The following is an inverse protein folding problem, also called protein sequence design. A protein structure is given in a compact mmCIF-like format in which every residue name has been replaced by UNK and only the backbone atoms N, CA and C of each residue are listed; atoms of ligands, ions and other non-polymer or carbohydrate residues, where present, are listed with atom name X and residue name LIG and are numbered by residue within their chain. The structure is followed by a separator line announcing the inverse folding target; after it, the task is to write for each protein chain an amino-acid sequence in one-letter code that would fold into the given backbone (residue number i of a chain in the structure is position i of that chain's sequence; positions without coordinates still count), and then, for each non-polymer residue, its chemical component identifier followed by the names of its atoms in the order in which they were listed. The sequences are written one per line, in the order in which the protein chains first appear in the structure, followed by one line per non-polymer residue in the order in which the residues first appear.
data_IF_811541386588
#
_entry.id   IF_811541386588
#
_cell.length_a   1.000
_cell.length_b   1.000
_cell.length_c   1.000
_cell.angle_alpha   90.00
_cell.angle_beta   90.00
_cell.angle_gamma   90.00
#
_symmetry.space_group_name_H-M   'P 1'
#
loop_
_entity.id
_entity.type
_entity.pdbx_description
1 polymer ?
#
# COMPACT_ATOMS: atom_id res chain seq x y z
N UNK A 1 -5.33 -18.86 -13.58
CA UNK A 1 -4.39 -18.16 -13.43
C UNK A 1 -3.58 -17.95 -11.53
N UNK A 2 -2.55 -18.23 -12.02
CA UNK A 2 -1.72 -18.60 -10.40
C UNK A 2 -1.61 -16.85 -9.84
N UNK A 3 -2.27 -17.13 -8.88
CA UNK A 3 -1.86 -16.28 -7.63
C UNK A 3 -0.32 -16.61 -7.10
N UNK A 4 0.37 -15.73 -7.82
CA UNK A 4 1.66 -15.71 -6.97
C UNK A 4 1.75 -15.54 -5.59
N UNK A 5 2.33 -15.99 -4.68
CA UNK A 5 2.30 -15.79 -3.15
C UNK A 5 4.29 -15.89 -3.32
N UNK A 6 4.27 -14.50 -3.23
CA UNK A 6 5.81 -14.72 -3.04
C UNK A 6 6.05 -14.78 -1.23
N UNK A 7 7.01 -15.63 -1.17
CA UNK A 7 7.71 -15.48 0.95
C UNK A 7 8.67 -15.00 0.83
N UNK A 8 8.63 -13.82 1.10
CA UNK A 8 9.80 -13.33 1.12
C UNK A 8 10.53 -14.21 3.26
N UNK A 9 11.39 -14.81 3.06
CA UNK A 9 11.86 -15.69 4.45
C UNK A 9 13.49 -14.74 4.55
N UNK A 10 12.90 -13.46 5.50
CA UNK A 10 13.92 -13.10 6.33
C UNK A 10 14.71 -13.67 7.36
N UNK A 11 15.28 -14.24 6.74
CA UNK A 11 16.28 -14.90 8.20
C UNK A 11 16.34 -14.15 9.53
N UNK A 12 16.03 -15.43 10.15
CA UNK A 12 16.24 -15.70 12.07
C UNK A 12 17.38 -14.32 12.23
N UNK A 13 17.14 -13.29 12.44
CA UNK A 13 17.60 -12.29 12.93
C UNK A 13 17.15 -11.46 14.19
N UNK A 14 15.95 -11.63 14.19
CA UNK A 14 14.69 -11.07 15.20
C UNK A 14 13.97 -11.92 15.34
N UNK A 15 14.40 -12.42 17.12
CA UNK A 15 12.96 -13.39 17.70
C UNK A 15 12.16 -12.38 17.95
N UNK A 16 10.93 -12.91 17.26
CA UNK A 16 9.69 -12.04 17.06
C UNK A 16 9.61 -11.48 15.83
N UNK A 17 9.61 -12.66 14.46
CA UNK A 17 9.56 -12.22 13.55
C UNK A 17 7.99 -12.18 13.01
N UNK A 18 7.41 -11.39 12.07
CA UNK A 18 6.58 -11.41 11.66
C UNK A 18 6.33 -12.36 10.55
N UNK A 19 5.39 -13.43 10.35
CA UNK A 19 5.56 -14.23 8.84
C UNK A 19 4.92 -13.11 7.91
N UNK A 20 5.29 -12.57 6.87
CA UNK A 20 5.08 -11.63 6.08
C UNK A 20 3.73 -12.49 5.04
N UNK A 21 2.90 -12.00 4.36
CA UNK A 21 2.23 -12.60 3.06
C UNK A 21 1.96 -11.08 2.16
N UNK A 22 2.51 -11.18 0.85
CA UNK A 22 2.29 -9.93 0.29
C UNK A 22 1.44 -10.45 -0.59
N UNK A 23 0.28 -9.98 -1.21
CA UNK A 23 -1.21 -10.72 -1.91
C UNK A 23 -1.28 -10.27 -2.96
N UNK A 24 -0.86 -10.37 -4.16
CA UNK A 24 -1.17 -9.74 -5.37
C UNK A 24 -2.62 -10.27 -6.07
N UNK A 25 -3.67 -8.92 -5.67
CA UNK A 25 -4.78 -9.24 -5.91
C UNK A 25 -5.38 -9.09 -7.44
N UNK A 26 -4.50 -9.02 -8.28
CA UNK A 26 -4.08 -8.78 -10.09
C UNK A 26 -4.13 -7.99 -10.78
N UNK A 27 -3.97 -7.80 -12.10
CA UNK A 27 -3.56 -6.34 -12.70
C UNK A 27 -4.66 -5.42 -12.82
N UNK A 28 -5.82 -5.58 -12.85
CA UNK A 28 -6.55 -4.24 -12.81
C UNK A 28 -5.96 -3.35 -12.39
N UNK A 29 -5.80 -2.22 -12.89
CA UNK A 29 -5.56 -0.71 -12.42
C UNK A 29 -6.22 0.65 -13.29
N UNK A 30 -6.95 1.49 -12.12
CA UNK A 30 -7.27 2.50 -13.01
C UNK A 30 -6.17 3.95 -13.12
N UNK A 31 -5.19 3.25 -13.14
CA UNK A 31 -4.02 4.33 -13.60
C UNK A 31 -3.25 3.53 -14.14
N UNK A 32 -2.40 4.23 -15.63
CA UNK A 32 -1.55 3.97 -16.40
C UNK A 32 0.15 4.76 -16.17
N UNK A 33 0.45 4.74 -14.95
CA UNK A 33 1.66 5.24 -14.26
C UNK A 33 2.87 4.64 -15.30
N UNK A 34 3.32 5.71 -15.98
CA UNK A 34 4.82 5.03 -17.26
C UNK A 34 5.98 4.82 -16.38
N UNK A 35 6.37 4.94 -15.51
CA UNK A 35 7.08 4.04 -14.44
C UNK A 35 6.78 2.41 -14.05
N UNK A 36 5.41 2.98 -13.74
CA UNK A 36 5.06 1.04 -13.27
C UNK A 36 5.30 0.10 -14.62
N UNK A 37 5.80 -0.64 -14.21
CA UNK A 37 6.36 -2.19 -14.87
C UNK A 37 4.97 -2.57 -15.63
N UNK A 38 4.99 -3.10 -17.01
CA UNK A 38 4.00 -3.10 -17.72
C UNK A 38 3.03 -4.39 -17.92
N UNK A 39 3.97 -5.08 -16.86
CA UNK A 39 3.25 -6.51 -16.74
C UNK A 39 2.36 -6.73 -15.39
N UNK A 40 2.31 -5.29 -14.68
CA UNK A 40 2.07 -5.28 -13.01
C UNK A 40 0.38 -4.93 -13.18
N UNK A 41 0.64 -3.97 -14.48
CA UNK A 41 -0.78 -3.26 -13.92
C UNK A 41 -1.57 -3.54 -16.05
N UNK A 42 -2.98 -3.35 -15.70
CA UNK A 42 -3.49 -3.14 -16.85
C UNK A 42 -4.90 -2.81 -16.57
N UNK A 43 -5.77 -2.37 -17.63
CA UNK A 43 -7.05 -1.54 -17.39
C UNK A 43 -8.27 -2.59 -18.11
N UNK A 44 -7.90 -3.70 -18.39
CA UNK A 44 -8.86 -5.09 -18.96
C UNK A 44 -8.93 -6.19 -18.16
N UNK A 45 -8.06 -6.61 -17.40
CA UNK A 45 -7.60 -7.80 -17.07
C UNK A 45 -8.84 -8.18 -15.92
N UNK A 46 -9.65 -9.33 -15.75
CA UNK A 46 -10.98 -9.55 -15.13
C UNK A 46 -11.06 -9.22 -14.02
N UNK A 47 -11.34 -8.72 -12.71
CA UNK A 47 -11.47 -9.06 -11.61
C UNK A 47 -11.90 -10.51 -11.02
N UNK A 48 -10.88 -10.70 -9.66
CA UNK A 48 -11.17 -12.07 -9.17
C UNK A 48 -12.69 -11.54 -8.92
N UNK A 49 -13.99 -12.70 -8.56
CA UNK A 49 -14.91 -13.18 -8.45
C UNK A 49 -14.77 -13.38 -6.73
N UNK A 50 -15.50 -12.76 -5.70
CA UNK A 50 -15.92 -12.93 -4.19
C UNK A 50 -15.35 -14.43 -3.54
N UNK A 51 -16.07 -14.92 -4.30
CA UNK A 51 -15.59 -17.06 -4.67
C UNK A 51 -14.49 -17.00 -4.47
N UNK A 52 -13.77 -16.55 -5.71
CA UNK A 52 -12.41 -16.83 -5.65
C UNK A 52 -11.72 -16.65 -4.36
N UNK A 53 -11.48 -14.81 -4.38
CA UNK A 53 -11.20 -13.91 -3.03
C UNK A 53 -11.08 -15.37 -2.10
N UNK A 54 -12.17 -15.26 -1.57
CA UNK A 54 -12.59 -16.30 -0.42
C UNK A 54 -11.60 -17.63 -0.38
N UNK A 55 -12.47 -18.36 -1.42
CA UNK A 55 -11.22 -19.89 -1.16
C UNK A 55 -10.15 -19.46 -1.20
N UNK A 56 -9.54 -18.73 -2.07
CA UNK A 56 -7.97 -18.37 -1.51
C UNK A 56 -7.55 -17.78 -0.07
N UNK A 57 -8.31 -16.92 0.21
CA UNK A 57 -8.55 -16.77 1.79
C UNK A 57 -8.06 -17.57 2.65
N UNK A 58 -8.96 -18.73 2.34
CA UNK A 58 -9.45 -19.97 3.37
C UNK A 58 -8.31 -20.85 3.05
N UNK A 59 -7.49 -20.91 2.11
CA UNK A 59 -5.79 -21.19 1.36
C UNK A 59 -5.09 -20.89 2.38
N UNK A 60 -4.94 -19.25 2.45
CA UNK A 60 -3.64 -18.81 3.04
C UNK A 60 -3.83 -18.66 4.21
N UNK A 61 -5.10 -18.25 5.01
CA UNK A 61 -4.88 -18.88 6.31
C UNK A 61 -4.77 -19.75 6.62
N UNK A 62 -5.38 -20.92 6.27
CA UNK A 62 -4.74 -22.24 6.25
C UNK A 62 -3.26 -22.48 6.52
N UNK A 63 -2.61 -21.82 5.22
CA UNK A 63 -1.25 -21.98 5.29
C UNK A 63 -0.74 -21.77 5.94
N UNK A 64 -0.78 -20.01 6.83
CA UNK A 64 -0.46 -19.40 7.57
C UNK A 64 0.01 -20.67 9.00
N UNK A 65 -1.67 -20.73 9.77
CA UNK A 65 -1.55 -21.46 10.65
C UNK A 65 0.01 -22.90 10.46
N UNK A 66 -0.40 -23.37 9.25
CA UNK A 66 0.11 -24.33 9.34
C UNK A 66 1.99 -24.07 9.73
N UNK A 67 2.07 -22.44 8.89
CA UNK A 67 3.69 -21.87 8.97
C UNK A 67 4.18 -21.61 10.53
N UNK A 68 3.02 -21.18 11.06
CA UNK A 68 2.82 -20.63 12.44
C UNK A 68 3.70 -21.83 13.65
N UNK A 69 3.13 -22.90 13.08
CA UNK A 69 3.47 -23.74 14.18
C UNK A 69 4.40 -24.79 13.61
N UNK A 70 5.13 -24.81 12.59
CA UNK A 70 6.31 -25.12 11.80
C UNK A 70 7.19 -24.32 12.66
N UNK A 71 7.21 -23.07 12.56
CA UNK A 71 8.21 -21.90 12.46
C UNK A 71 8.51 -21.23 13.74
N UNK A 72 6.83 -21.49 14.76
CA UNK A 72 7.07 -20.94 16.04
C UNK A 72 6.39 -19.16 15.97
N UNK A 73 6.32 -18.94 14.89
CA UNK A 73 5.85 -17.28 14.67
C UNK A 73 4.77 -17.41 15.46
N UNK A 74 4.39 -16.03 15.96
CA UNK A 74 3.36 -15.13 16.92
C UNK A 74 2.04 -14.25 16.08
N UNK A 75 2.90 -14.06 14.75
CA UNK A 75 2.25 -12.86 14.08
C UNK A 75 2.23 -12.97 13.19
N UNK A 76 1.41 -12.60 12.02
CA UNK A 76 1.46 -12.44 10.19
C UNK A 76 1.07 -11.19 9.70
N UNK A 77 1.41 -10.80 9.35
CA UNK A 77 0.64 -9.88 8.19
C UNK A 77 0.11 -9.96 6.82
N UNK A 78 -0.94 -9.71 6.02
CA UNK A 78 -1.13 -9.84 4.69
C UNK A 78 -1.17 -8.45 4.13
N UNK A 79 0.19 -8.53 2.99
CA UNK A 79 -0.33 -7.26 2.66
C UNK A 79 -0.69 -7.03 1.35
N UNK A 80 -1.91 -6.71 0.83
CA UNK A 80 -2.53 -6.79 -0.36
C UNK A 80 -1.99 -5.68 -1.33
N UNK A 81 -1.41 -5.67 -2.76
CA UNK A 81 -1.28 -5.29 -3.47
C UNK A 81 -1.84 -5.98 -5.34
N UNK A 82 -0.92 -5.52 -6.09
CA UNK A 82 -1.39 -5.75 -7.27
C UNK A 82 -1.53 -4.17 -8.19
N UNK A 83 -2.29 -4.50 -9.37
CA UNK A 83 -2.60 -2.93 -9.86
C UNK A 83 -3.27 -2.33 -9.02
N UNK A 84 -4.36 -1.88 -8.76
CA UNK A 84 -5.32 -1.42 -7.90
C UNK A 84 -6.21 -2.12 -7.22
N UNK A 85 -6.20 -2.79 -5.70
CA UNK A 85 -6.83 -3.67 -4.78
C UNK A 85 -8.61 -2.74 -4.56
N UNK A 86 -8.26 -1.59 -5.04
CA UNK A 86 -9.79 -0.87 -4.67
C UNK A 86 -11.33 -0.80 -5.65
N UNK A 87 -10.05 -1.06 -7.03
CA UNK A 87 -10.89 -1.52 -8.22
C UNK A 87 -11.91 -2.60 -8.36
N UNK A 88 -11.83 -3.67 -7.58
CA UNK A 88 -12.51 -4.99 -7.54
C UNK A 88 -13.62 -4.44 -6.63
N UNK A 89 -14.58 -4.65 -7.33
CA UNK A 89 -15.76 -4.41 -6.61
C UNK A 89 -16.71 -4.85 -5.45
N UNK A 90 -15.63 -6.09 -5.15
CA UNK A 90 -15.86 -7.49 -4.01
C UNK A 90 -14.84 -7.35 -3.25
N UNK A 91 -14.24 -5.94 -2.94
CA UNK A 91 -13.26 -5.55 -2.13
C UNK A 91 -13.51 -5.51 -1.04
N UNK A 92 -14.78 -4.30 -0.44
CA UNK A 92 -14.64 -4.56 0.47
C UNK A 92 -15.88 -5.90 1.07
N UNK A 93 -16.41 -6.68 0.66
CA UNK A 93 -16.83 -7.84 0.68
C UNK A 93 -15.94 -8.66 1.17
N UNK A 94 -15.34 -8.84 0.75
CA UNK A 94 -13.70 -9.31 1.02
C UNK A 94 -13.02 -9.23 1.97
N UNK A 95 -12.32 -7.52 2.58
CA UNK A 95 -11.93 -7.65 3.88
C UNK A 95 -13.15 -7.78 4.89
N UNK A 96 -14.10 -7.64 4.71
CA UNK A 96 -15.23 -7.98 5.67
C UNK A 96 -14.96 -9.36 5.91
N UNK A 97 -15.37 -10.41 4.85
CA UNK A 97 -14.73 -11.90 4.83
C UNK A 97 -13.53 -12.31 5.86
N UNK A 98 -12.30 -11.34 5.20
CA UNK A 98 -11.34 -11.48 6.17
C UNK A 98 -10.97 -11.82 7.43
N UNK A 99 -11.90 -10.44 8.13
CA UNK A 99 -11.96 -10.06 9.42
C UNK A 99 -12.79 -11.14 10.22
N UNK A 100 -14.15 -11.51 9.58
CA UNK A 100 -14.89 -12.09 10.42
C UNK A 100 -14.50 -14.02 10.12
N UNK A 101 -13.23 -14.46 9.15
CA UNK A 101 -12.80 -15.46 8.78
C UNK A 101 -11.86 -15.31 10.19
N UNK A 102 -11.01 -14.74 10.34
CA UNK A 102 -9.63 -14.51 11.12
C UNK A 102 -10.50 -14.38 12.83
N UNK A 103 -11.21 -13.41 12.85
CA UNK A 103 -12.08 -13.86 14.43
C UNK A 103 -12.36 -15.22 14.59
N UNK A 104 -13.09 -15.71 13.56
CA UNK A 104 -14.35 -16.62 14.04
C UNK A 104 -13.29 -18.32 14.31
N UNK A 105 -11.89 -18.16 13.51
CA UNK A 105 -10.85 -19.37 13.40
C UNK A 105 -9.89 -19.10 13.88
N UNK A 106 -8.84 -18.37 13.82
CA UNK A 106 -7.55 -18.38 14.07
C UNK A 106 -7.50 -17.22 14.82
N UNK A 107 -7.74 -16.01 15.39
CA UNK A 107 -7.47 -14.73 16.51
C UNK A 107 -6.41 -16.01 17.80
N UNK A 108 -7.03 -17.35 17.89
CA UNK A 108 -6.73 -17.93 19.24
C UNK A 108 -5.83 -18.21 18.89
N UNK A 109 -4.71 -18.61 17.75
CA UNK A 109 -3.76 -19.28 17.03
C UNK A 109 -2.56 -18.46 16.68
N UNK A 110 -2.93 -17.29 16.61
CA UNK A 110 -2.13 -16.10 15.79
C UNK A 110 -2.18 -14.57 15.78
N UNK A 111 -1.60 -13.68 16.02
CA UNK A 111 -1.78 -12.64 15.72
C UNK A 111 -1.71 -12.20 13.84
N UNK A 112 -3.06 -11.69 13.27
CA UNK A 112 -3.22 -11.47 11.86
C UNK A 112 -3.12 -10.03 11.79
N UNK A 113 -2.52 -9.20 11.28
CA UNK A 113 -2.83 -8.03 10.35
C UNK A 113 -2.90 -7.74 9.27
N UNK A 114 -3.74 -6.81 8.86
CA UNK A 114 -4.19 -6.44 7.26
C UNK A 114 -3.97 -4.92 7.19
N UNK A 115 -3.14 -5.41 5.72
CA UNK A 115 -2.20 -4.23 5.08
C UNK A 115 -2.78 -3.70 4.05
N UNK A 116 -2.68 -2.57 3.18
CA UNK A 116 -3.13 -2.47 1.78
C UNK A 116 -2.06 -1.21 1.09
N UNK A 117 -1.58 -1.61 0.32
CA UNK A 117 -1.05 -0.37 -0.69
C UNK A 117 -2.26 -0.01 -1.66
N UNK A 118 -2.40 1.09 -1.81
CA UNK A 118 -3.54 1.77 -2.65
C UNK A 118 -2.72 3.10 -3.48
N UNK A 119 -3.19 3.50 -4.77
CA UNK A 119 -3.04 4.70 -5.39
C UNK A 119 -3.73 5.58 -4.90
N UNK A 120 -4.79 5.19 -4.04
CA UNK A 120 -5.70 6.18 -2.94
C UNK A 120 -6.78 6.70 -4.11
N UNK A 121 -7.18 6.06 -5.45
CA UNK A 121 -8.35 6.65 -6.04
C UNK A 121 -9.55 6.22 -6.26
N UNK A 122 -10.14 6.08 -5.00
CA UNK A 122 -11.29 5.27 -4.48
C UNK A 122 -12.51 6.21 -3.98
N UNK A 123 -13.93 5.32 -3.63
CA UNK A 123 -14.72 5.95 -3.15
C UNK A 123 -14.66 6.49 -1.23
N UNK A 124 -15.20 7.32 -1.18
CA UNK A 124 -15.62 7.67 0.59
C UNK A 124 -16.17 6.27 0.62
N UNK A 125 -17.05 5.77 0.82
CA UNK A 125 -17.26 4.25 1.08
C UNK A 125 -16.41 2.73 1.67
N UNK A 126 -14.90 3.29 0.11
CA UNK A 126 -14.31 2.05 -0.05
C UNK A 126 -13.11 2.95 1.30
N UNK A 127 -12.74 4.29 1.71
CA UNK A 127 -12.37 4.62 1.79
C UNK A 127 -12.29 4.57 3.85
N UNK A 128 -13.54 4.67 3.79
CA UNK A 128 -13.77 4.33 5.18
C UNK A 128 -14.53 2.78 5.57
N UNK A 129 -14.83 1.60 4.96
CA UNK A 129 -14.56 0.26 4.92
C UNK A 129 -12.41 -0.08 4.79
N UNK A 130 -12.10 0.55 4.39
CA UNK A 130 -10.49 0.26 4.05
C UNK A 130 -9.95 0.55 6.15
N UNK A 131 -10.80 2.04 6.66
CA UNK A 131 -9.82 1.95 7.52
C UNK A 131 -10.81 1.23 8.80
N UNK A 132 -12.11 0.82 8.90
CA UNK A 132 -12.55 -0.01 9.65
C UNK A 132 -12.17 -1.47 9.69
N UNK A 133 -11.79 -1.80 8.42
CA UNK A 133 -11.21 -3.41 8.53
C UNK A 133 -9.69 -3.93 7.98
N UNK A 134 -9.08 -2.38 8.20
CA UNK A 134 -7.59 -3.02 7.71
C UNK A 134 -6.70 -2.07 9.14
N UNK A 135 -5.25 -2.71 9.40
CA UNK A 135 -4.58 -2.13 10.63
C UNK A 135 -3.10 -1.14 9.70
N UNK A 136 -3.62 -1.68 8.68
CA UNK A 136 -2.47 -0.45 7.61
C UNK A 136 -2.73 0.05 6.45
N UNK A 137 -2.43 1.36 6.26
CA UNK A 137 -2.76 1.66 5.01
C UNK A 137 -1.44 2.24 4.49
N UNK A 138 -1.43 1.88 2.97
CA UNK A 138 -0.17 2.76 2.01
C UNK A 138 -0.41 3.41 1.24
N UNK A 139 -0.98 4.80 1.11
CA UNK A 139 -1.64 5.46 -0.09
C UNK A 139 -0.01 6.15 -1.29
N UNK A 140 -0.05 5.87 -2.06
CA UNK A 140 0.75 6.44 -3.13
C UNK A 140 0.36 7.40 -3.58
N UNK A 141 0.54 8.85 -3.79
CA UNK A 141 0.34 9.47 -4.70
C UNK A 141 0.77 9.89 -5.68
N UNK A 142 0.21 9.56 -7.01
CA UNK A 142 0.81 9.63 -8.79
C UNK A 142 0.64 10.89 -9.24
N UNK A 143 1.59 11.80 -9.44
CA UNK A 143 1.33 12.91 -10.17
C UNK A 143 1.26 12.87 -11.78
N UNK A 144 1.05 11.18 -12.24
CA UNK A 144 0.26 11.48 -13.90
C UNK A 144 -1.03 11.15 -13.95
N UNK A 145 -1.59 11.33 -13.08
CA UNK A 145 -3.23 11.15 -12.79
C UNK A 145 -3.35 12.48 -13.24
N UNK A 146 -4.68 11.92 -13.85
CA UNK A 146 -6.00 13.52 -14.04
C UNK A 146 -6.03 14.19 -13.10
N UNK A 147 -6.27 15.69 -12.93
CA UNK A 147 -5.96 16.19 -12.17
C UNK A 147 -7.57 16.27 -11.26
N UNK A 148 -8.77 16.21 -11.70
CA UNK A 148 -10.05 15.65 -10.92
C UNK A 148 -9.33 14.46 -10.00
N UNK A 149 -8.48 13.39 -10.95
CA UNK A 149 -8.26 12.07 -9.99
C UNK A 149 -7.73 12.70 -9.03
N UNK A 150 -6.72 13.79 -9.25
CA UNK A 150 -5.82 14.08 -7.90
C UNK A 150 -6.00 14.72 -6.81
N UNK A 151 -7.57 15.47 -7.28
CA UNK A 151 -8.05 16.11 -6.12
C UNK A 151 -8.67 15.16 -5.55
N UNK A 152 -9.41 14.50 -5.88
CA UNK A 152 -10.10 12.98 -5.24
C UNK A 152 -9.19 12.29 -4.37
N UNK A 153 -7.65 12.20 -4.70
CA UNK A 153 -6.84 11.20 -3.88
C UNK A 153 -6.73 12.19 -2.50
N UNK A 154 -6.36 13.33 -2.85
CA UNK A 154 -6.02 14.22 -1.78
C UNK A 154 -6.97 14.54 -1.17
N UNK A 155 -8.28 14.04 -0.89
CA UNK A 155 -9.40 14.17 -0.33
C UNK A 155 -9.86 13.11 0.28
N UNK A 156 -9.57 11.79 -0.78
CA UNK A 156 -8.98 10.39 0.33
C UNK A 156 -7.61 10.12 1.84
N UNK A 157 -6.92 10.80 1.27
CA UNK A 157 -5.94 11.30 2.29
C UNK A 157 -5.97 11.79 3.06
N UNK A 158 -6.74 12.87 3.30
CA UNK A 158 -7.23 13.73 4.37
C UNK A 158 -8.37 13.13 5.31
N UNK A 159 -9.27 11.98 4.23
CA UNK A 159 -10.26 11.39 5.48
C UNK A 159 -9.77 10.51 5.92
N UNK A 160 -8.63 9.24 5.52
CA UNK A 160 -8.32 8.46 6.08
C UNK A 160 -7.49 8.61 6.80
N UNK A 161 -6.64 9.58 6.84
CA UNK A 161 -5.52 10.13 7.61
C UNK A 161 -6.37 10.63 9.15
N UNK A 162 -7.30 11.21 9.13
CA UNK A 162 -8.01 11.40 10.10
C UNK A 162 -8.93 10.52 10.91
N UNK A 163 -9.37 9.62 9.95
CA UNK A 163 -10.34 8.78 10.66
C UNK A 163 -9.65 7.29 11.12
N UNK A 164 -8.33 7.37 10.81
CA UNK A 164 -7.62 5.96 10.30
C UNK A 164 -7.22 5.39 12.48
N UNK A 165 -6.47 6.73 12.86
CA UNK A 165 -6.48 6.34 14.30
C UNK A 165 -7.44 6.23 15.01
N UNK A 166 -8.65 6.48 14.66
CA UNK A 166 -9.83 6.37 15.84
C UNK A 166 -10.49 4.78 15.57
N UNK A 167 -9.40 4.34 14.37
CA UNK A 167 -10.27 2.78 14.27
C UNK A 167 -8.71 1.91 14.31
N UNK A 168 -7.30 2.41 15.00
CA UNK A 168 -6.25 1.66 14.96
C UNK A 168 -5.81 1.31 13.88
N UNK A 169 -6.33 1.97 12.33
CA UNK A 169 -5.83 1.92 11.41
C UNK A 169 -4.00 2.62 10.85
N UNK A 170 -3.15 2.15 10.85
CA UNK A 170 -2.18 3.46 10.42
C UNK A 170 -2.10 3.80 9.41
N UNK A 171 -1.74 4.57 8.80
CA UNK A 171 -1.77 5.63 7.86
C UNK A 171 -0.23 6.19 7.53
N UNK A 172 0.45 5.28 6.33
CA UNK A 172 1.40 5.90 5.36
C UNK A 172 1.20 6.70 4.14
N UNK A 173 1.46 7.83 3.69
CA UNK A 173 1.52 8.68 2.59
C UNK A 173 2.78 8.26 1.81
N UNK A 174 2.90 7.98 0.44
CA UNK A 174 3.87 8.27 -0.27
C UNK A 174 3.90 8.91 -1.33
N UNK A 175 4.34 10.29 -1.03
CA UNK A 175 4.65 11.37 -2.95
C UNK A 175 5.46 10.63 -4.00
N UNK A 176 4.79 10.20 -4.22
CA UNK A 176 5.58 9.50 -5.66
C UNK A 176 6.42 10.70 -6.68
N UNK A 177 7.15 10.64 -6.06
CA UNK A 177 8.33 11.93 -6.68
C UNK A 177 8.48 11.34 -8.65
N UNK A 178 8.32 12.10 -9.33
CA UNK A 178 8.16 12.18 -10.68
C UNK A 178 9.54 13.34 -11.12
N UNK A 179 10.54 12.97 -11.88
CA UNK A 179 11.40 14.15 -12.72
C UNK A 179 10.49 14.98 -13.11
N UNK A 180 9.84 14.23 -13.88
CA UNK A 180 9.43 15.52 -14.72
C UNK A 180 8.02 16.59 -13.79
N UNK A 181 8.04 16.14 -13.03
CA UNK A 181 7.01 16.62 -12.12
C UNK A 181 6.94 16.90 -11.01
N UNK A 182 8.48 17.51 -10.50
CA UNK A 182 8.83 17.53 -9.28
C UNK A 182 8.63 18.75 -8.35
N UNK A 183 8.23 19.94 -9.81
CA UNK A 183 7.64 20.53 -8.63
C UNK A 183 6.19 20.57 -8.10
N UNK A 184 5.40 20.12 -8.96
CA UNK A 184 3.86 19.33 -8.33
C UNK A 184 3.88 18.72 -7.15
N UNK A 185 5.08 17.42 -7.02
CA UNK A 185 5.42 17.34 -5.88
C UNK A 185 5.70 17.61 -4.82
N UNK A 186 6.53 18.83 -5.11
CA UNK A 186 6.49 19.79 -3.74
C UNK A 186 5.62 20.25 -3.29
N UNK A 187 4.71 21.05 -4.52
CA UNK A 187 3.37 21.38 -4.09
C UNK A 187 2.74 20.58 -2.91
N UNK A 188 2.19 19.71 -3.19
CA UNK A 188 1.29 18.68 -2.62
C UNK A 188 2.40 18.09 -1.16
N UNK A 189 3.64 17.87 -0.96
CA UNK A 189 4.30 18.05 0.22
C UNK A 189 3.86 19.13 0.82
N UNK A 190 3.87 20.30 0.31
CA UNK A 190 3.57 21.42 0.56
C UNK A 190 2.13 21.86 1.82
N UNK A 191 1.23 21.31 0.54
CA UNK A 191 -0.19 20.91 0.93
C UNK A 191 -0.24 20.34 2.56
N UNK A 192 0.24 18.86 2.20
CA UNK A 192 0.50 17.72 3.39
C UNK A 192 0.52 18.06 4.45
N UNK A 193 1.83 18.92 4.35
CA UNK A 193 2.22 19.93 5.65
C UNK A 193 1.41 20.66 6.27
N UNK A 194 0.87 21.92 5.25
CA UNK A 194 -0.15 22.38 6.05
C UNK A 194 -1.47 21.97 6.38
N UNK A 195 -1.89 20.70 6.26
CA UNK A 195 -3.05 20.09 6.97
C UNK A 195 -2.52 19.33 8.29
N UNK A 196 -1.28 19.26 8.75
CA UNK A 196 -0.38 18.24 9.68
C UNK A 196 -0.65 16.58 9.42
N UNK A 197 -0.60 16.31 8.02
CA UNK A 197 -0.63 14.75 7.68
C UNK A 197 0.89 14.29 7.29
N UNK A 198 1.11 13.43 7.76
CA UNK A 198 2.69 12.75 7.89
C UNK A 198 3.30 11.99 6.55
N UNK A 199 4.38 12.31 5.37
CA UNK A 199 4.60 11.54 4.34
C UNK A 199 6.16 11.14 3.98
N UNK A 200 6.01 10.64 3.16
CA UNK A 200 6.87 10.46 2.87
C UNK A 200 7.75 10.46 1.05
N UNK A 201 8.60 11.00 0.58
CA UNK A 201 8.82 11.60 -0.42
C UNK A 201 9.47 10.32 -0.99
N UNK A 202 8.48 9.42 -1.76
CA UNK A 202 9.94 8.36 -2.82
C UNK A 202 9.60 8.56 -4.04
N UNK A 203 11.22 8.06 -4.09
CA UNK A 203 12.21 8.54 -5.38
C UNK A 203 11.54 7.04 -6.34
N UNK A 204 11.17 7.58 -7.66
CA UNK A 204 11.02 6.48 -8.36
C UNK A 204 12.46 5.92 -8.95
N UNK A 205 12.91 5.16 -9.28
CA UNK A 205 13.85 4.32 -9.57
C UNK A 205 13.89 3.68 -11.07
N UNK A 206 14.79 3.15 -11.60
CA UNK A 206 14.80 3.23 -12.93
C UNK A 206 14.39 1.69 -12.78
N UNK A 207 13.38 1.28 -13.96
CA UNK A 207 12.95 -0.01 -13.77
C UNK A 207 12.86 -0.49 -15.60
N UNK A 208 13.50 -1.29 -15.69
CA UNK A 208 14.07 -2.14 -17.25
C UNK A 208 12.64 -2.36 -17.76
N UNK A 209 11.54 -2.47 -17.13
CA UNK A 209 10.09 -3.44 -17.93
C UNK A 209 9.38 -2.03 -17.76
N UNK A 210 8.98 -0.71 -17.29
CA UNK A 210 8.46 0.27 -17.35
C UNK A 210 8.45 1.15 -19.00
N UNK A 211 7.78 1.76 -19.35
CA UNK A 211 7.70 2.41 -20.00
C UNK A 211 8.39 3.77 -19.86
N UNK A 212 8.39 4.15 -19.12
CA UNK A 212 9.12 5.89 -18.40
C UNK A 212 10.71 5.78 -18.52
N UNK A 213 10.87 6.28 -19.68
CA UNK A 213 12.31 6.78 -19.52
C UNK A 213 12.95 8.15 -18.94
N UNK A 214 11.86 9.12 -18.47
CA UNK A 214 12.33 10.04 -17.56
C UNK A 214 11.89 10.30 -16.21
N UNK A 215 10.90 9.55 -15.95
CA UNK A 215 10.31 9.32 -14.51
C UNK A 215 11.28 9.40 -13.06
N UNK A 216 12.54 9.10 -13.37
CA UNK A 216 13.81 8.62 -12.68
C UNK A 216 15.10 9.60 -12.95
N UNK A 217 14.97 10.17 -14.21
CA UNK A 217 16.02 11.22 -14.31
C UNK A 217 16.03 12.72 -13.98
N UNK A 218 16.26 12.33 -12.56
CA UNK A 218 16.46 13.90 -11.14
C UNK A 218 17.94 14.60 -11.83
N UNK A 219 17.82 15.70 -11.69
CA UNK A 219 18.59 16.67 -11.81
C UNK A 219 19.45 16.70 -10.23
N UNK A 220 20.38 17.52 -10.96
CA UNK A 220 21.35 17.61 -9.44
C UNK A 220 20.82 18.34 -8.03
N UNK A 221 19.81 19.22 -8.77
CA UNK A 221 19.04 20.06 -7.84
C UNK A 221 17.59 19.36 -6.85
N UNK A 222 16.89 18.55 -7.74
CA UNK A 222 16.57 17.46 -7.43
C UNK A 222 16.87 16.85 -6.49
N UNK A 223 17.75 15.97 -6.86
CA UNK A 223 18.81 15.20 -5.64
C UNK A 223 19.18 15.88 -4.32
N UNK A 224 19.40 17.09 -4.65
CA UNK A 224 19.85 17.84 -3.61
C UNK A 224 18.87 18.40 -2.28
N UNK A 225 17.93 18.45 -3.11
CA UNK A 225 16.49 18.89 -2.31
C UNK A 225 16.14 17.60 -1.84
N UNK A 226 15.56 16.32 -2.19
CA UNK A 226 15.44 15.27 -2.03
C UNK A 226 16.61 14.69 -0.79
N UNK A 227 17.90 14.64 -0.95
CA UNK A 227 19.13 14.56 0.62
C UNK A 227 18.21 16.15 1.31
N UNK A 228 18.32 17.06 1.48
CA UNK A 228 18.20 18.24 2.40
C UNK A 228 16.72 17.59 2.94
N UNK A 229 15.94 17.45 2.23
CA UNK A 229 14.48 16.99 3.00
C UNK A 229 14.57 15.58 4.42
N UNK A 230 15.20 14.78 3.89
CA UNK A 230 15.73 13.36 3.93
C UNK A 230 16.72 13.87 5.66
N UNK A 231 17.50 14.70 5.03
CA UNK A 231 18.28 15.19 6.21
C UNK A 231 17.58 15.68 7.93
N UNK A 232 16.82 16.75 7.15
CA UNK A 232 15.78 17.87 7.72
C UNK A 232 15.38 16.65 8.75
N UNK A 233 13.95 15.84 8.30
CA UNK A 233 13.18 15.06 9.01
C UNK A 233 14.00 13.81 10.04
N UNK A 234 15.34 13.59 9.61
CA UNK A 234 16.15 12.26 10.53
C UNK A 234 16.41 13.76 11.71
N UNK A 235 16.68 14.74 11.24
CA UNK A 235 17.43 15.50 12.72
C UNK A 235 16.33 15.45 13.59
N UNK A 236 15.17 15.82 13.38
CA UNK A 236 13.54 15.77 13.89
C UNK A 236 13.53 14.44 15.00
N UNK A 237 13.99 13.52 14.10
CA UNK A 237 13.58 12.41 14.84
C UNK A 237 14.40 12.25 16.01
N UNK A 238 15.97 12.85 15.83
CA UNK A 238 16.73 12.39 16.88
C UNK A 238 16.65 13.56 17.87
N UNK A 239 16.17 14.49 17.79
CA UNK A 239 15.71 15.46 18.70
C UNK A 239 14.18 15.17 19.66
N UNK A 240 13.71 14.30 19.24
CA UNK A 240 12.51 13.82 20.09
C UNK A 240 13.31 12.47 21.06
N UNK A 241 14.05 11.96 21.20
CA UNK A 241 14.44 11.02 21.51
C UNK A 241 15.25 11.14 22.77
#
# INVERSE_FOLDING_TARGET
MSNIIYEYDTLDLLSGSVFQVTWDLGRRCNYDCSYCPVHRHDNTSPHATLEELKKNADFVFKYISLYMKYRNYKEASISFTGGEPTVNPNFIAFIKYLNETYEAKYKDEYVCTFALTSNGAMSEKMADAIVEHMSHITISYHTEADETIKKNVLDRILQIYKNGPEQWCTVSINVMFHAQYFDECKQVCEFLDSQGVTYVPRVIGEDPDSRATFAHKYSDEQLAWMKEYWDRKNKKVNENV
#
